data_IF_086363714824
#
_entry.id   IF_086363714824
#
_cell.length_a   1.000
_cell.length_b   1.000
_cell.length_c   1.000
_cell.angle_alpha   90.00
_cell.angle_beta   90.00
_cell.angle_gamma   90.00
#
_symmetry.space_group_name_H-M   'P 1'
#
loop_
_entity.id
_entity.type
_entity.pdbx_description
1 polymer ?
#
# COMPACT_ATOMS: atom_id res chain seq x y z
N UNK A 1 11.70 10.18 40.12
CA UNK A 1 11.56 11.57 39.69
C UNK A 1 10.39 10.58 38.73
N UNK A 2 9.33 11.62 38.14
CA UNK A 2 8.56 11.13 36.84
C UNK A 2 9.08 11.66 35.36
N UNK A 3 9.27 11.14 34.57
CA UNK A 3 9.38 11.93 33.26
C UNK A 3 8.25 12.57 32.69
N UNK A 4 8.71 13.90 32.61
CA UNK A 4 7.40 14.72 31.60
C UNK A 4 7.98 14.89 30.70
N UNK A 5 6.89 14.88 29.32
CA UNK A 5 7.02 14.75 28.29
C UNK A 5 6.08 15.99 27.73
N UNK A 6 6.81 16.87 27.40
CA UNK A 6 5.87 18.38 26.96
C UNK A 6 6.24 18.53 25.31
N UNK A 7 5.21 18.64 24.31
CA UNK A 7 5.11 18.84 23.03
C UNK A 7 3.92 20.41 23.04
N UNK A 8 5.15 21.37 22.48
CA UNK A 8 4.31 22.81 22.05
C UNK A 8 4.01 22.88 20.56
N UNK A 9 2.69 23.41 19.93
CA UNK A 9 2.87 23.25 18.50
C UNK A 9 1.84 24.63 18.29
N UNK A 10 2.30 25.47 17.50
CA UNK A 10 2.27 26.39 16.90
C UNK A 10 1.33 26.27 15.95
N UNK A 11 -0.26 26.45 15.54
CA UNK A 11 -0.78 26.34 14.71
C UNK A 11 -1.59 27.14 13.98
N UNK A 12 -1.75 27.71 12.75
CA UNK A 12 -2.90 28.27 11.94
C UNK A 12 -4.32 27.94 11.94
N UNK A 13 -4.82 28.09 13.58
CA UNK A 13 -6.02 27.53 13.56
C UNK A 13 -6.88 28.52 14.12
N UNK A 14 -8.18 28.12 14.71
CA UNK A 14 -9.01 29.55 15.26
C UNK A 14 -8.62 29.61 16.46
N UNK A 15 -8.62 30.64 17.07
CA UNK A 15 -8.06 30.65 18.79
C UNK A 15 -8.93 30.08 19.69
N UNK A 16 -8.77 29.00 20.37
CA UNK A 16 -9.46 28.33 21.49
C UNK A 16 -9.27 27.07 21.08
N UNK A 17 -9.83 26.88 19.89
CA UNK A 17 -10.26 25.43 19.46
C UNK A 17 -9.46 24.40 18.72
N UNK A 18 -8.18 23.86 19.52
CA UNK A 18 -7.07 23.04 19.19
C UNK A 18 -7.38 21.72 18.67
N UNK A 19 -8.68 21.39 19.21
CA UNK A 19 -8.88 20.03 19.52
C UNK A 19 -9.83 19.70 17.49
N UNK A 20 -10.83 20.86 16.81
CA UNK A 20 -10.82 20.93 15.48
C UNK A 20 -9.48 21.25 14.47
N UNK A 21 -8.68 21.57 14.94
CA UNK A 21 -7.12 21.36 14.12
C UNK A 21 -6.56 19.74 13.86
N UNK A 22 -6.94 19.17 15.47
CA UNK A 22 -6.63 17.73 15.48
C UNK A 22 -6.84 17.13 14.69
N UNK A 23 -8.14 17.50 14.82
CA UNK A 23 -9.08 16.71 14.27
C UNK A 23 -9.25 16.20 12.44
N UNK A 24 -9.23 17.41 12.36
CA UNK A 24 -8.68 17.89 10.64
C UNK A 24 -7.65 16.95 10.17
N UNK A 25 -6.78 17.05 10.78
CA UNK A 25 -5.06 16.26 10.73
C UNK A 25 -5.37 14.83 11.01
N UNK A 26 -6.22 14.30 11.99
CA UNK A 26 -6.72 12.69 12.28
C UNK A 26 -7.61 12.45 10.54
N UNK A 27 -8.37 13.50 10.37
CA UNK A 27 -9.27 12.95 9.30
C UNK A 27 -8.42 13.08 7.89
N UNK A 28 -7.32 13.60 7.26
CA UNK A 28 -6.19 13.86 6.39
C UNK A 28 -5.62 12.37 6.41
N UNK A 29 -5.04 12.52 7.44
CA UNK A 29 -3.97 10.92 7.54
C UNK A 29 -4.82 9.58 7.30
N UNK A 30 -5.92 9.67 7.82
CA UNK A 30 -7.43 8.74 7.79
C UNK A 30 -7.16 8.55 5.90
N UNK A 31 -7.97 9.56 5.35
CA UNK A 31 -7.84 9.76 3.88
C UNK A 31 -7.10 9.39 3.22
N UNK A 32 -5.51 9.37 3.11
CA UNK A 32 -4.58 8.84 2.95
C UNK A 32 -4.23 7.94 2.93
N UNK A 33 -4.36 7.25 4.34
CA UNK A 33 -4.21 5.84 4.55
C UNK A 33 -5.38 5.05 3.45
N UNK A 34 -6.77 5.47 3.52
CA UNK A 34 -7.50 4.98 2.98
C UNK A 34 -7.04 4.56 1.06
N UNK A 35 -7.01 5.95 0.87
CA UNK A 35 -6.34 6.28 -0.60
C UNK A 35 -5.34 5.32 -0.71
N UNK A 36 -4.02 4.93 -0.15
CA UNK A 36 -3.16 4.03 0.02
C UNK A 36 -2.99 2.31 0.07
N UNK A 37 -4.50 2.28 0.38
CA UNK A 37 -4.73 0.99 1.08
C UNK A 37 -5.59 0.55 -0.48
N UNK A 38 -6.34 1.89 -0.84
CA UNK A 38 -7.37 1.60 -2.60
C UNK A 38 -6.51 1.29 -3.43
N UNK A 39 -5.46 2.13 -3.93
CA UNK A 39 -4.64 2.05 -4.77
C UNK A 39 -3.96 0.57 -4.82
N UNK A 40 -3.35 0.67 -3.97
CA UNK A 40 -2.06 -0.66 -4.08
C UNK A 40 -3.10 -1.82 -3.73
N UNK A 41 -4.64 -2.27 -3.38
CA UNK A 41 -5.36 -3.13 -3.73
C UNK A 41 -5.23 -3.55 -4.77
N UNK A 42 -5.41 -2.78 -6.35
CA UNK A 42 -5.34 -3.09 -7.35
C UNK A 42 -4.25 -4.19 -8.13
N UNK A 43 -2.97 -4.34 -7.17
CA UNK A 43 -2.16 -5.46 -7.49
C UNK A 43 -2.81 -6.70 -7.11
N UNK A 44 -4.14 -6.83 -6.73
CA UNK A 44 -5.11 -8.47 -6.72
C UNK A 44 -4.40 -8.85 -8.16
N UNK A 45 -4.80 -8.00 -9.57
CA UNK A 45 -4.88 -8.78 -10.69
C UNK A 45 -3.18 -8.99 -10.63
N UNK A 46 -2.33 -8.93 -10.72
CA UNK A 46 -0.85 -9.91 -10.58
C UNK A 46 -0.83 -10.72 -9.61
N UNK A 47 -1.27 -11.05 -8.76
CA UNK A 47 -1.68 -12.19 -7.85
C UNK A 47 -2.41 -13.11 -8.47
N UNK A 48 -3.83 -12.93 -9.41
CA UNK A 48 -4.60 -13.73 -10.36
C UNK A 48 -3.92 -14.37 -11.37
N UNK A 49 -3.31 -13.19 -12.05
CA UNK A 49 -2.77 -14.25 -13.10
C UNK A 49 -1.58 -14.69 -12.86
N UNK A 50 -1.30 -14.75 -11.88
CA UNK A 50 0.54 -16.19 -11.70
C UNK A 50 0.12 -16.64 -10.93
N UNK A 51 -1.57 -16.99 -10.35
CA UNK A 51 -2.83 -18.06 -9.24
C UNK A 51 -1.15 -18.12 -8.37
N UNK A 52 -0.61 -17.19 -6.99
CA UNK A 52 0.13 -17.05 -6.19
C UNK A 52 -0.58 -16.81 -4.95
N UNK A 53 0.18 -16.77 -3.76
CA UNK A 53 -0.07 -15.73 -2.78
C UNK A 53 0.89 -14.30 -3.23
N UNK A 54 -0.12 -13.31 -2.52
CA UNK A 54 0.62 -11.75 -2.82
C UNK A 54 0.65 -11.03 -1.73
N UNK A 55 1.98 -10.20 -1.36
CA UNK A 55 2.29 -10.14 -0.27
C UNK A 55 2.94 -8.11 -0.63
N UNK A 56 1.86 -7.35 -0.31
CA UNK A 56 2.81 -5.69 -0.73
C UNK A 56 2.62 -5.20 0.93
N UNK A 57 3.80 -4.66 1.04
CA UNK A 57 4.08 -3.92 2.34
C UNK A 57 5.00 -2.71 1.85
N UNK A 58 4.22 -1.10 2.21
CA UNK A 58 4.65 0.31 1.87
C UNK A 58 5.09 0.96 3.11
N UNK A 59 5.84 2.09 3.22
CA UNK A 59 6.57 2.42 4.70
C UNK A 59 5.38 3.39 5.40
N UNK A 60 5.36 3.47 6.56
CA UNK A 60 4.55 4.40 7.18
C UNK A 60 5.59 5.93 7.01
N UNK A 61 5.10 6.89 7.06
CA UNK A 61 5.64 7.83 8.02
C UNK A 61 6.67 8.45 6.78
N UNK A 62 7.53 9.59 7.09
CA UNK A 62 8.75 10.04 6.36
C UNK A 62 9.69 9.54 6.56
N UNK A 63 10.47 8.86 5.12
CA UNK A 63 11.74 8.36 4.45
C UNK A 63 13.17 9.36 3.95
N UNK A 64 12.23 10.55 4.33
CA UNK A 64 13.73 11.59 4.12
C UNK A 64 12.93 12.56 3.48
N UNK A 65 14.03 14.02 2.80
CA UNK A 65 14.06 14.75 1.99
C UNK A 65 14.36 14.52 0.59
N UNK A 66 14.23 14.74 -0.43
CA UNK A 66 14.99 14.88 -1.69
C UNK A 66 15.35 16.10 -2.07
N UNK A 67 16.12 16.27 -2.69
CA UNK A 67 16.88 17.69 -2.81
C UNK A 67 15.99 18.23 -4.45
N UNK A 68 15.72 17.48 -5.34
CA UNK A 68 14.68 17.66 -6.06
C UNK A 68 13.76 18.47 -6.07
N UNK A 69 12.84 18.35 -4.49
CA UNK A 69 12.00 19.25 -4.68
C UNK A 69 11.98 19.76 -3.19
N UNK A 70 11.02 21.17 -3.04
CA UNK A 70 11.04 21.75 -1.58
C UNK A 70 10.49 21.07 -0.54
N UNK A 71 10.95 21.15 0.73
CA UNK A 71 10.84 20.38 1.47
C UNK A 71 9.23 20.38 2.23
N UNK A 72 8.57 21.57 1.83
CA UNK A 72 6.77 21.13 1.57
C UNK A 72 6.28 20.73 0.84
N UNK A 73 7.22 20.01 -0.52
CA UNK A 73 6.72 20.06 -1.32
C UNK A 73 5.45 18.22 -1.41
N UNK A 74 4.76 18.04 -1.69
CA UNK A 74 3.87 16.75 -2.09
C UNK A 74 4.57 15.59 -1.87
N UNK A 75 5.55 15.83 -3.50
CA UNK A 75 6.42 14.95 -4.23
C UNK A 75 7.24 14.48 -2.76
N UNK A 76 7.67 14.99 -1.59
CA UNK A 76 8.63 14.45 -0.69
C UNK A 76 8.59 12.84 -0.77
N UNK A 77 9.55 12.16 -0.46
CA UNK A 77 9.04 10.77 0.45
C UNK A 77 8.53 10.73 1.43
N UNK A 78 7.07 10.78 1.45
CA UNK A 78 5.86 10.53 2.88
C UNK A 78 5.29 9.55 2.41
N UNK A 79 5.09 8.49 3.02
CA UNK A 79 4.16 7.63 2.71
C UNK A 79 3.16 7.18 3.47
N UNK A 80 2.31 6.70 3.17
CA UNK A 80 0.86 6.65 4.23
C UNK A 80 0.72 5.54 4.53
N UNK A 81 1.97 4.60 4.14
CA UNK A 81 1.92 2.97 4.36
C UNK A 81 0.78 2.21 4.14
N UNK A 82 0.81 0.70 3.71
CA UNK A 82 -0.30 -0.28 3.92
C UNK A 82 0.39 -1.69 4.07
N UNK A 83 -0.03 -2.59 4.35
CA UNK A 83 0.00 -3.91 4.24
C UNK A 83 -1.19 -4.72 3.77
N UNK A 84 -0.80 -5.45 2.74
CA UNK A 84 -1.60 -6.57 2.13
C UNK A 84 -1.50 -7.63 1.78
N UNK A 85 -1.95 -8.52 2.44
CA UNK A 85 -2.28 -10.06 1.55
C UNK A 85 -3.18 -10.25 1.21
N UNK A 86 -3.02 -10.87 -0.04
CA UNK A 86 -3.98 -11.62 -1.36
C UNK A 86 -3.57 -12.90 -1.35
N UNK A 87 -5.04 -13.61 -1.60
CA UNK A 87 -5.25 -15.01 -1.74
C UNK A 87 -4.62 -15.20 -3.51
N UNK A 88 -4.80 -16.36 -4.29
CA UNK A 88 -3.79 -16.81 -5.45
C UNK A 88 -5.17 -16.16 -6.35
N UNK A 89 -6.27 -16.31 -5.79
CA UNK A 89 -7.90 -15.62 -6.90
C UNK A 89 -7.99 -14.39 -6.78
N UNK A 90 -7.01 -13.48 -5.85
CA UNK A 90 -6.95 -12.52 -6.23
C UNK A 90 -7.48 -11.23 -4.80
N UNK A 91 -8.51 -12.12 -3.58
CA UNK A 91 -8.79 -11.82 -2.72
C UNK A 91 -8.08 -11.40 -1.81
N UNK A 92 -8.47 -10.09 -0.61
CA UNK A 92 -7.98 -9.46 0.22
C UNK A 92 -8.10 -10.36 1.49
N UNK A 93 -6.70 -11.62 1.64
CA UNK A 93 -7.36 -12.14 2.75
C UNK A 93 -6.72 -11.41 4.46
N UNK A 94 -5.56 -10.58 4.34
CA UNK A 94 -5.25 -9.75 5.71
C UNK A 94 -4.51 -8.08 4.82
N UNK A 95 -5.12 -7.24 6.04
CA UNK A 95 -4.56 -6.32 5.92
C UNK A 95 -4.24 -5.09 6.72
N UNK A 96 -3.31 -3.84 6.76
CA UNK A 96 -3.02 -3.49 7.46
C UNK A 96 -4.62 -2.21 7.83
N UNK A 97 -4.74 -1.59 8.83
CA UNK A 97 -6.01 -0.60 9.25
C UNK A 97 -5.28 0.74 8.36
N UNK A 98 -7.17 1.08 8.23
CA UNK A 98 -7.21 2.18 7.23
C UNK A 98 -7.72 3.14 7.72
N UNK A 99 -7.41 3.95 8.85
CA UNK A 99 -7.60 4.49 9.79
C UNK A 99 -6.39 5.72 10.35
N UNK A 100 -5.60 4.94 10.34
CA UNK A 100 -4.19 6.18 10.67
C UNK A 100 -2.80 5.59 10.45
N UNK A 101 -2.05 6.89 10.02
CA UNK A 101 -0.28 6.13 9.75
C UNK A 101 -0.05 6.41 10.71
N UNK A 102 0.57 4.62 11.23
CA UNK A 102 1.80 4.04 12.07
C UNK A 102 2.27 3.02 11.78
N UNK A 103 2.94 2.48 12.57
CA UNK A 103 4.07 1.14 12.61
C UNK A 103 3.14 0.12 12.85
N UNK A 104 2.85 -0.82 12.18
CA UNK A 104 1.65 -1.86 12.52
C UNK A 104 2.37 -3.36 11.79
N UNK A 105 2.70 -4.28 12.52
CA UNK A 105 2.88 -5.81 12.03
C UNK A 105 1.38 -6.23 11.99
N UNK A 106 1.24 -7.08 10.60
CA UNK A 106 -0.13 -8.11 9.87
C UNK A 106 0.48 -9.30 10.05
N UNK A 107 0.06 -10.04 10.42
CA UNK A 107 0.29 -11.33 10.26
C UNK A 107 -0.68 -12.22 10.16
N UNK A 108 -1.01 -13.17 9.04
CA UNK A 108 -2.06 -14.00 8.23
C UNK A 108 -1.43 -14.85 8.26
N UNK A 109 -2.09 -16.52 8.24
CA UNK A 109 -1.82 -17.68 8.06
C UNK A 109 -2.29 -17.87 6.32
N UNK A 110 -1.63 -18.55 5.79
CA UNK A 110 -2.29 -18.68 3.81
C UNK A 110 -2.12 -20.53 3.82
N UNK A 111 -3.73 -20.64 3.58
CA UNK A 111 -3.66 -21.82 3.09
C UNK A 111 -3.18 -22.64 2.03
N UNK A 112 -2.26 -23.33 1.79
CA UNK A 112 -1.75 -24.30 0.74
C UNK A 112 -2.67 -24.80 -0.29
N UNK A 113 -4.19 -24.96 0.83
CA UNK A 113 -5.26 -25.65 -0.50
C UNK A 113 -6.09 -24.81 -1.35
N UNK A 114 -5.59 -23.22 -1.10
CA UNK A 114 -6.03 -22.21 -2.39
C UNK A 114 -5.29 -22.16 -3.13
N UNK A 115 -4.01 -21.89 -3.27
CA UNK A 115 -3.16 -22.08 -4.15
C UNK A 115 -3.42 -23.58 -5.01
N UNK A 116 -3.88 -24.85 -4.66
CA UNK A 116 -3.53 -26.27 -5.40
C UNK A 116 -5.21 -25.97 -6.06
N UNK A 117 -5.94 -24.95 -5.26
CA UNK A 117 -7.66 -24.63 -5.68
C UNK A 117 -7.45 -23.85 -7.06
N UNK A 118 -6.95 -22.91 -7.16
CA UNK A 118 -6.83 -21.69 -8.05
C UNK A 118 -5.38 -22.43 -9.42
N UNK A 119 -4.60 -23.10 -9.07
CA UNK A 119 -3.78 -23.63 -10.15
C UNK A 119 -4.94 -24.91 -10.99
N UNK A 120 -5.49 -25.79 -10.04
CA UNK A 120 -6.17 -26.37 -10.66
C UNK A 120 -7.49 -25.75 -11.51
N UNK A 121 -7.87 -24.93 -11.75
CA UNK A 121 -8.67 -24.27 -12.86
C UNK A 121 -8.42 -24.27 -14.33
N UNK A 122 -9.52 -24.79 -15.01
CA UNK A 122 -9.39 -25.06 -16.37
C UNK A 122 -8.79 -23.85 -16.90
N UNK A 123 -9.14 -22.55 -16.54
CA UNK A 123 -8.52 -21.61 -16.79
C UNK A 123 -7.04 -20.56 -16.23
N UNK A 124 -6.47 -21.83 -15.52
CA UNK A 124 -5.04 -21.39 -14.99
C UNK A 124 -4.17 -20.63 -15.89
N UNK A 125 -4.27 -19.43 -16.05
CA UNK A 125 -3.38 -18.89 -17.04
C UNK A 125 -2.05 -19.19 -17.32
N UNK A 126 -1.17 -19.79 -16.41
CA UNK A 126 -0.11 -20.30 -16.91
C UNK A 126 0.24 -21.56 -17.58
N UNK A 127 -1.04 -22.15 -17.66
CA UNK A 127 -1.08 -23.59 -18.51
C UNK A 127 -1.95 -23.01 -20.04
N UNK A 128 -1.95 -21.76 -20.18
CA UNK A 128 -2.30 -20.94 -21.42
C UNK A 128 -0.89 -19.75 -22.24
N UNK A 129 -0.39 -19.52 -21.38
CA UNK A 129 0.67 -18.67 -22.08
C UNK A 129 1.49 -18.98 -23.28
N UNK A 130 1.69 -18.36 -24.22
CA UNK A 130 2.38 -18.58 -25.21
C UNK A 130 3.89 -17.89 -24.90
N UNK A 131 4.69 -18.70 -24.14
CA UNK A 131 6.16 -17.48 -24.27
C UNK A 131 6.80 -17.79 -25.31
N UNK A 132 6.74 -18.16 -26.47
CA UNK A 132 7.32 -18.01 -27.28
C UNK A 132 7.13 -16.97 -28.16
N UNK A 133 5.66 -16.30 -27.73
CA UNK A 133 4.87 -15.27 -28.92
C UNK A 133 5.63 -14.15 -27.76
N UNK A 134 6.10 -13.75 -26.74
CA UNK A 134 6.79 -13.22 -25.83
C UNK A 134 7.73 -12.11 -26.04
N UNK A 135 8.58 -12.46 -27.14
CA UNK A 135 9.80 -12.24 -27.79
C UNK A 135 9.79 -10.35 -28.25
N UNK A 136 8.34 -10.12 -28.68
CA UNK A 136 7.70 -9.00 -28.49
C UNK A 136 7.64 -7.53 -27.75
N UNK A 137 7.52 -8.16 -26.44
CA UNK A 137 7.80 -7.78 -25.34
C UNK A 137 8.66 -6.75 -25.11
N UNK A 138 10.01 -7.38 -25.51
CA UNK A 138 11.41 -6.80 -25.19
C UNK A 138 12.16 -6.18 -26.42
N UNK A 139 11.16 -6.33 -27.25
CA UNK A 139 11.84 -5.38 -28.64
C UNK A 139 11.69 -4.02 -28.37
N UNK A 140 12.29 -3.29 -28.95
CA UNK A 140 12.34 -1.97 -28.97
C UNK A 140 10.50 -0.97 -29.68
N UNK A 141 9.57 -0.75 -28.66
CA UNK A 141 8.89 -0.60 -29.68
C UNK A 141 8.62 0.82 -29.94
N UNK A 142 9.74 1.40 -30.31
CA UNK A 142 9.48 2.94 -30.68
C UNK A 142 10.75 3.08 -31.50
N UNK A 143 11.15 2.27 -32.37
CA UNK A 143 11.94 1.99 -33.36
C UNK A 143 11.91 1.72 -34.51
N UNK A 144 11.10 2.85 -35.53
CA UNK A 144 10.51 2.64 -37.07
C UNK A 144 11.55 2.21 -37.54
#
# INVERSE_FOLDING_TARGET
MQTIRVAAVSMNSELGKPAQALDAIAGWCAQARRYSFEFLKGYALRVRENSCFGVLADQAGRAGYVDLYPRTHPNQPHHAGSAIFFAPDGEVVAHAQTERIRDEIVVATLDAAALAHERSQPNYTLRTRRPELFGELIRDQVSA
#
